data_IF_867051039492
#
_entry.id   IF_867051039492
#
_cell.length_a   1.000
_cell.length_b   1.000
_cell.length_c   1.000
_cell.angle_alpha   90.00
_cell.angle_beta   90.00
_cell.angle_gamma   90.00
#
_symmetry.space_group_name_H-M   'P 1'
#
loop_
_entity.id
_entity.type
_entity.pdbx_description
1 polymer ?
#
# COMPACT_ATOMS: atom_id res chain seq x y z
N UNK A 1 -26.82 -2.86 34.18
CA UNK A 1 -25.37 -3.53 32.87
C UNK A 1 -26.03 -3.46 31.63
N UNK A 2 -25.66 -2.36 30.96
CA UNK A 2 -26.35 -2.25 29.62
C UNK A 2 -25.42 -3.29 28.63
N UNK A 3 -25.78 -4.25 28.16
CA UNK A 3 -24.86 -5.23 27.69
C UNK A 3 -24.97 -4.66 26.23
N UNK A 4 -23.64 -3.91 26.06
CA UNK A 4 -22.72 -3.98 24.91
C UNK A 4 -23.03 -5.19 23.53
N UNK A 5 -23.85 -5.10 22.71
CA UNK A 5 -24.05 -6.43 22.11
C UNK A 5 -22.91 -5.65 21.07
N UNK A 6 -21.68 -7.08 21.07
CA UNK A 6 -20.81 -6.83 20.40
C UNK A 6 -21.59 -7.15 18.77
N UNK A 7 -21.64 -6.24 17.93
CA UNK A 7 -22.09 -6.95 16.85
C UNK A 7 -21.03 -7.46 16.10
N UNK A 8 -20.61 -8.16 15.73
CA UNK A 8 -19.28 -8.80 14.97
C UNK A 8 -19.71 -9.37 13.83
N UNK A 9 -19.42 -8.36 12.74
CA UNK A 9 -19.55 -8.70 11.56
C UNK A 9 -18.87 -9.94 10.66
N UNK A 10 -19.44 -10.34 9.86
CA UNK A 10 -19.14 -11.62 9.27
C UNK A 10 -17.31 -11.49 9.08
N UNK A 11 -17.23 -10.81 8.95
CA UNK A 11 -15.54 -10.47 9.14
C UNK A 11 -14.45 -10.29 9.78
N UNK A 12 -14.88 -9.85 10.87
CA UNK A 12 -14.23 -9.69 12.12
C UNK A 12 -14.03 -11.03 12.87
N UNK A 13 -15.19 -11.94 12.85
CA UNK A 13 -15.25 -13.27 13.46
C UNK A 13 -14.40 -14.53 12.34
N UNK A 14 -14.19 -14.52 10.85
CA UNK A 14 -13.43 -14.94 10.19
C UNK A 14 -12.00 -14.21 10.37
N UNK A 15 -11.87 -13.33 10.66
CA UNK A 15 -10.24 -12.65 10.67
C UNK A 15 -9.92 -12.69 12.12
N UNK A 16 -10.77 -13.33 13.34
CA UNK A 16 -10.56 -13.79 14.62
C UNK A 16 -9.90 -15.54 14.67
N UNK A 17 -11.39 -16.14 13.38
CA UNK A 17 -11.06 -17.21 13.84
C UNK A 17 -9.29 -17.86 12.71
N UNK A 18 -8.45 -16.95 11.79
CA UNK A 18 -7.36 -16.58 11.10
C UNK A 18 -6.56 -16.41 11.92
N UNK A 19 -6.39 -15.53 12.64
CA UNK A 19 -6.15 -15.33 13.77
C UNK A 19 -5.71 -16.40 14.82
N UNK A 20 -6.75 -16.86 15.67
CA UNK A 20 -6.75 -18.39 16.04
C UNK A 20 -6.07 -19.57 15.42
N UNK A 21 -6.25 -20.01 14.41
CA UNK A 21 -5.21 -20.60 13.75
C UNK A 21 -3.76 -19.92 13.42
N UNK A 22 -3.53 -19.07 13.30
CA UNK A 22 -2.13 -18.78 13.84
C UNK A 22 -1.42 -18.73 14.85
N UNK A 23 -2.12 -18.33 15.71
CA UNK A 23 -1.89 -18.82 17.46
C UNK A 23 -1.45 -20.28 17.54
N UNK A 24 -2.31 -21.27 17.35
CA UNK A 24 -2.56 -22.79 17.01
C UNK A 24 -1.19 -22.75 16.92
N UNK A 25 -0.68 -22.49 15.91
CA UNK A 25 0.18 -22.80 14.29
C UNK A 25 1.77 -22.30 15.11
N UNK A 26 1.52 -21.12 16.11
CA UNK A 26 2.81 -20.68 16.34
C UNK A 26 3.40 -21.11 17.70
N UNK A 27 4.86 -21.19 18.11
CA UNK A 27 5.49 -21.90 18.74
C UNK A 27 5.34 -21.02 20.63
N UNK A 28 4.70 -21.91 20.96
CA UNK A 28 4.63 -21.42 23.11
C UNK A 28 5.47 -19.92 23.42
N UNK A 29 6.57 -20.17 23.06
CA UNK A 29 7.32 -19.21 23.81
C UNK A 29 7.69 -17.88 22.61
N UNK A 30 7.57 -17.62 21.77
CA UNK A 30 7.67 -16.52 20.78
C UNK A 30 7.01 -15.13 21.19
N UNK A 31 7.68 -14.08 20.82
CA UNK A 31 6.72 -12.38 20.73
C UNK A 31 5.72 -12.41 19.64
N UNK A 32 5.56 -13.82 19.14
CA UNK A 32 4.96 -13.55 17.85
C UNK A 32 3.19 -14.19 18.78
N UNK A 33 3.72 -15.27 19.53
CA UNK A 33 2.66 -15.19 20.65
C UNK A 33 1.91 -14.28 21.05
N UNK A 34 2.23 -13.28 21.89
CA UNK A 34 2.26 -12.36 22.27
C UNK A 34 1.66 -11.39 21.70
N UNK A 35 1.86 -10.67 20.22
CA UNK A 35 1.39 -10.32 19.19
C UNK A 35 -0.27 -11.08 19.00
N UNK A 36 -0.30 -12.19 18.48
CA UNK A 36 -1.36 -12.79 18.19
C UNK A 36 -2.79 -13.11 19.77
N UNK A 37 -2.00 -12.99 20.82
CA UNK A 37 -3.31 -12.96 22.23
C UNK A 37 -3.55 -11.54 21.96
N UNK A 38 -2.74 -11.17 21.80
CA UNK A 38 -3.29 -9.15 22.16
C UNK A 38 -4.36 -8.91 20.80
N UNK A 39 -4.37 -9.45 19.75
CA UNK A 39 -4.94 -9.10 18.20
C UNK A 39 -6.19 -10.16 18.69
N UNK A 40 -6.44 -11.34 19.36
CA UNK A 40 -7.33 -12.17 19.35
C UNK A 40 -8.47 -11.22 20.56
N UNK A 41 -8.00 -10.86 21.56
CA UNK A 41 -8.84 -9.98 22.90
C UNK A 41 -9.16 -8.46 22.18
N UNK A 42 -8.85 -7.94 21.27
CA UNK A 42 -8.52 -6.65 20.93
C UNK A 42 -9.83 -6.75 19.40
N UNK A 43 -9.70 -7.78 18.40
CA UNK A 43 -10.55 -8.04 17.50
C UNK A 43 -11.49 -7.81 17.55
N UNK A 44 -12.66 -8.58 18.39
CA UNK A 44 -13.86 -8.65 18.76
C UNK A 44 -14.49 -7.67 18.91
N UNK A 45 -13.66 -6.46 20.03
CA UNK A 45 -14.07 -4.98 19.96
C UNK A 45 -14.14 -4.47 19.04
N UNK A 46 -13.52 -4.16 18.18
CA UNK A 46 -13.23 -2.70 16.72
C UNK A 46 -14.06 -2.89 15.92
N UNK A 47 -14.54 -1.42 15.74
CA UNK A 47 -15.60 -1.38 14.51
C UNK A 47 -15.19 -1.30 13.52
N UNK A 48 -16.28 -1.42 12.24
CA UNK A 48 -15.74 -1.28 10.97
C UNK A 48 -14.98 -0.22 10.79
N UNK A 49 -15.18 1.07 11.01
CA UNK A 49 -14.29 2.18 11.21
C UNK A 49 -13.09 2.30 11.68
N UNK A 50 -12.97 1.58 12.87
CA UNK A 50 -11.91 1.53 13.79
C UNK A 50 -10.83 0.10 12.11
N UNK A 51 -11.05 -0.77 12.46
CA UNK A 51 -10.32 -1.28 11.64
C UNK A 51 -10.40 -1.22 10.10
N UNK A 52 -10.97 -0.66 9.45
CA UNK A 52 -10.67 0.28 8.26
C UNK A 52 -9.29 1.45 8.48
N UNK A 53 -9.67 1.69 9.63
CA UNK A 53 -8.93 2.84 10.18
C UNK A 53 -7.61 2.24 10.18
N UNK A 54 -7.29 1.17 10.62
CA UNK A 54 -5.91 0.29 11.23
C UNK A 54 -5.50 -0.53 9.87
N UNK A 55 -6.29 -0.42 9.24
CA UNK A 55 -5.77 -1.13 7.56
C UNK A 55 -5.48 -0.05 6.41
N UNK A 56 -6.08 1.06 6.57
CA UNK A 56 -5.04 2.35 5.99
C UNK A 56 -4.15 2.95 6.40
N UNK A 57 -3.70 3.02 8.00
CA UNK A 57 -2.56 3.47 8.36
C UNK A 57 -1.62 2.35 8.21
N UNK A 58 -2.30 0.91 8.32
CA UNK A 58 -1.06 0.08 7.49
C UNK A 58 -0.04 0.49 6.37
N UNK A 59 -1.00 0.69 5.75
CA UNK A 59 -0.34 1.26 3.85
C UNK A 59 0.70 2.22 4.02
N UNK A 60 1.26 3.13 5.44
CA UNK A 60 2.01 3.74 5.72
C UNK A 60 3.65 2.79 5.77
N UNK A 61 3.18 1.17 6.50
CA UNK A 61 4.03 0.45 6.33
C UNK A 61 4.36 -0.60 5.79
N UNK A 62 3.43 -0.57 4.71
CA UNK A 62 4.31 -2.21 4.46
C UNK A 62 3.57 -1.89 2.86
N UNK A 63 4.86 -1.66 1.74
CA UNK A 63 4.61 -2.16 0.49
C UNK A 63 3.97 -2.73 0.08
N UNK A 64 2.74 -2.62 -0.67
CA UNK A 64 2.20 -3.66 -1.58
C UNK A 64 3.00 -4.11 -2.81
N UNK A 65 3.53 -5.89 -2.66
CA UNK A 65 4.20 -6.42 -3.62
C UNK A 65 3.28 -6.55 -5.10
N UNK A 66 3.06 -5.43 -5.36
CA UNK A 66 2.66 -5.17 -6.90
C UNK A 66 3.63 -4.79 -7.88
N UNK A 67 3.70 -6.27 -8.73
CA UNK A 67 5.13 -6.14 -9.97
C UNK A 67 4.64 -5.16 -10.52
N UNK A 68 3.46 -5.10 -11.16
CA UNK A 68 2.85 -3.63 -12.41
C UNK A 68 1.50 -3.12 -11.91
N UNK A 69 1.77 -2.22 -12.03
CA UNK A 69 0.67 -1.02 -12.58
C UNK A 69 -0.43 -1.29 -12.39
N UNK A 70 -1.08 -2.15 -13.04
CA UNK A 70 -2.63 -2.64 -13.50
C UNK A 70 -2.51 -3.27 -12.03
N UNK A 71 -2.29 -3.99 -11.31
CA UNK A 71 -1.98 -4.74 -10.11
C UNK A 71 -1.93 -3.96 -8.59
N UNK A 72 -1.36 -2.44 -9.10
CA UNK A 72 -1.31 -1.42 -7.78
C UNK A 72 -3.10 -0.99 -8.39
N UNK A 73 -2.97 -0.54 -9.37
CA UNK A 73 -4.00 0.59 -9.60
C UNK A 73 -5.45 -0.66 -8.95
N UNK A 74 -5.68 -1.92 -9.28
CA UNK A 74 -6.55 -2.77 -8.65
C UNK A 74 -6.26 -3.01 -6.96
N UNK A 75 -5.47 -3.21 -6.90
CA UNK A 75 -5.38 -2.87 -5.06
C UNK A 75 -5.76 -1.71 -4.78
N UNK A 76 -5.04 -0.10 -5.29
CA UNK A 76 -5.88 0.82 -4.83
C UNK A 76 -7.61 1.06 -4.62
N UNK A 77 -7.96 0.38 -5.73
CA UNK A 77 -9.81 0.71 -6.20
C UNK A 77 -10.23 -0.48 -4.72
N UNK A 78 -9.80 -1.79 -4.73
CA UNK A 78 -10.03 -2.35 -3.48
C UNK A 78 -10.22 -1.89 -2.16
N UNK A 79 -9.22 -0.79 -1.97
CA UNK A 79 -9.10 -0.16 -1.08
C UNK A 79 -10.76 0.69 -0.55
N UNK A 80 -10.87 1.21 -1.70
CA UNK A 80 -12.74 2.12 -1.20
C UNK A 80 -13.64 1.81 -0.34
N UNK A 81 -13.93 0.51 0.36
CA UNK A 81 -14.62 0.00 1.09
C UNK A 81 -14.21 0.81 2.27
N UNK A 82 -12.27 0.27 2.40
CA UNK A 82 -11.97 0.99 3.84
C UNK A 82 -12.33 2.12 3.85
N UNK A 83 -11.74 3.27 2.69
CA UNK A 83 -11.74 4.50 2.68
C UNK A 83 -13.25 5.43 3.60
N UNK A 84 -14.20 4.38 2.81
CA UNK A 84 -15.68 4.94 2.81
C UNK A 84 -15.94 4.48 4.41
N UNK A 85 -15.56 3.91 4.91
CA UNK A 85 -15.73 3.69 6.15
C UNK A 85 -15.02 3.96 7.54
N UNK A 86 -13.71 4.17 6.83
CA UNK A 86 -12.94 5.55 7.56
C UNK A 86 -13.15 6.68 7.40
N UNK A 87 -13.75 7.47 6.62
CA UNK A 87 -14.24 8.57 6.51
C UNK A 87 -15.70 8.85 7.64
N UNK A 88 -15.86 7.60 7.71
CA UNK A 88 -16.89 8.15 9.34
C UNK A 88 -16.54 7.78 10.65
N UNK A 89 -15.09 7.78 10.49
CA UNK A 89 -14.34 7.86 11.66
C UNK A 89 -14.33 9.17 12.84
N UNK A 90 -14.59 9.24 13.99
CA UNK A 90 -14.63 10.10 15.10
C UNK A 90 -13.79 10.31 15.98
N UNK A 91 -13.65 10.92 16.59
CA UNK A 91 -12.51 11.49 18.06
C UNK A 91 -12.93 9.99 18.93
N UNK A 92 -14.06 9.48 19.21
CA UNK A 92 -13.54 8.53 20.46
C UNK A 92 -13.38 7.08 19.79
N UNK A 93 -13.58 6.80 18.19
CA UNK A 93 -12.63 5.99 17.97
C UNK A 93 -11.04 5.98 17.59
N UNK A 94 -10.32 6.83 17.54
CA UNK A 94 -9.12 7.42 17.85
C UNK A 94 -8.59 7.12 19.26
N UNK A 95 -9.25 7.34 20.20
CA UNK A 95 -8.83 7.90 21.49
C UNK A 95 -9.39 6.08 22.01
N UNK A 96 -10.55 5.14 21.52
CA UNK A 96 -10.05 4.15 21.45
C UNK A 96 -8.85 3.35 21.06
N UNK A 97 -8.65 3.31 19.54
CA UNK A 97 -7.55 3.07 19.24
C UNK A 97 -5.95 3.50 20.28
N UNK A 98 -5.92 4.02 20.53
CA UNK A 98 -5.11 4.84 21.64
C UNK A 98 -4.97 4.03 22.39
N UNK A 99 -6.16 3.50 23.44
CA UNK A 99 -6.76 3.03 24.50
C UNK A 99 -5.98 1.51 24.35
N UNK A 100 -6.82 0.55 23.48
CA UNK A 100 -6.35 -0.37 23.05
C UNK A 100 -4.77 -0.46 22.60
N UNK A 101 -4.28 0.63 22.76
CA UNK A 101 -2.50 0.41 22.29
C UNK A 101 -2.59 -0.14 21.07
N UNK A 102 -3.36 -0.10 20.03
CA UNK A 102 -3.36 -0.36 18.68
C UNK A 102 -2.82 0.95 18.31
N UNK A 103 -2.93 2.04 18.22
CA UNK A 103 -1.99 2.95 18.22
C UNK A 103 -1.09 3.40 19.40
N UNK A 104 0.22 3.76 18.77
CA UNK A 104 1.02 4.56 19.35
C UNK A 104 1.50 5.90 19.69
N UNK A 105 1.84 6.76 20.23
CA UNK A 105 2.82 7.94 20.01
C UNK A 105 3.92 7.77 19.55
N UNK A 106 3.83 8.37 18.56
CA UNK A 106 5.96 8.71 18.27
C UNK A 106 6.58 9.39 19.42
N UNK A 107 7.94 9.00 19.79
CA UNK A 107 8.32 9.60 21.10
C UNK A 107 9.43 10.58 20.06
N UNK A 108 9.09 11.80 20.27
CA UNK A 108 10.14 12.95 19.70
C UNK A 108 9.20 14.26 19.15
N UNK A 109 10.15 14.75 18.32
CA UNK A 109 9.59 15.59 17.21
C UNK A 109 9.35 15.56 16.09
N UNK A 110 9.64 13.77 15.89
CA UNK A 110 9.40 13.07 14.85
C UNK A 110 7.89 13.10 14.38
N UNK A 111 7.28 13.52 13.08
CA UNK A 111 6.13 13.13 12.56
C UNK A 111 6.14 11.85 11.36
N UNK A 112 5.21 11.56 11.02
CA UNK A 112 5.32 10.38 10.02
C UNK A 112 5.08 11.08 8.28
N UNK A 113 5.61 10.55 7.26
CA UNK A 113 5.78 11.16 6.36
C UNK A 113 3.82 11.34 5.91
N UNK A 114 3.59 12.63 4.67
CA UNK A 114 2.21 12.13 4.51
C UNK A 114 1.93 11.52 3.71
N UNK A 115 0.77 10.35 3.55
CA UNK A 115 0.41 9.68 2.95
C UNK A 115 0.78 9.57 1.34
N UNK A 116 0.59 10.73 0.66
CA UNK A 116 1.02 11.34 -0.54
C UNK A 116 2.48 11.45 -0.75
N UNK A 117 3.24 11.70 0.03
CA UNK A 117 4.99 11.48 -0.09
C UNK A 117 5.21 9.93 0.14
N UNK A 118 4.59 9.53 0.94
CA UNK A 118 4.62 7.99 0.99
C UNK A 118 4.81 6.80 -0.42
N UNK A 119 3.40 7.06 -1.03
CA UNK A 119 3.13 6.78 -2.13
C UNK A 119 4.21 7.22 -2.89
N UNK A 120 4.44 8.55 -3.53
CA UNK A 120 5.59 9.18 -3.97
C UNK A 120 6.46 8.32 -4.32
N UNK A 121 7.09 7.79 -2.59
CA UNK A 121 8.45 7.28 -2.52
C UNK A 121 8.51 6.18 -3.25
N UNK A 122 7.74 5.48 -2.61
CA UNK A 122 7.82 3.46 -3.00
C UNK A 122 6.91 3.43 -4.23
N UNK A 123 6.01 4.47 -4.99
CA UNK A 123 5.09 3.89 -6.43
C UNK A 123 6.32 4.90 -7.24
N UNK A 124 7.07 5.06 -7.67
CA UNK A 124 7.56 6.43 -7.91
C UNK A 124 7.71 6.20 -9.21
N UNK A 125 7.49 5.34 -10.38
CA UNK A 125 7.54 4.83 -11.60
C UNK A 125 5.95 5.03 -11.54
N UNK A 126 4.70 4.40 -11.17
CA UNK A 126 3.95 4.16 -11.12
C UNK A 126 2.72 5.62 -11.24
N UNK A 127 3.66 6.70 -10.22
CA UNK A 127 3.20 7.98 -10.07
C UNK A 127 4.02 9.29 -11.04
N UNK A 128 4.01 8.82 -12.12
CA UNK A 128 4.56 9.48 -13.39
C UNK A 128 3.41 10.04 -14.31
N UNK A 129 3.37 11.26 -14.62
CA UNK A 129 2.52 11.55 -16.14
C UNK A 129 3.18 10.74 -17.21
N UNK A 130 2.16 9.72 -18.30
CA UNK A 130 2.74 9.19 -19.24
C UNK A 130 3.23 9.75 -20.41
N UNK A 131 3.86 9.09 -20.81
CA UNK A 131 4.15 9.66 -22.50
C UNK A 131 3.29 9.75 -23.15
N UNK A 132 3.33 10.76 -24.07
CA UNK A 132 2.70 11.60 -25.01
C UNK A 132 2.79 10.11 -26.48
N UNK A 133 1.45 9.79 -26.92
CA UNK A 133 1.54 9.15 -28.70
C UNK A 133 2.39 9.46 -29.04
N UNK A 134 3.59 8.39 -29.80
CA UNK A 134 4.22 8.79 -30.45
C UNK A 134 5.87 8.64 -30.07
N UNK A 135 6.01 9.61 -28.54
CA UNK A 135 6.93 9.68 -27.85
C UNK A 135 8.09 8.62 -27.38
N UNK A 136 7.55 7.54 -26.99
CA UNK A 136 7.89 6.01 -26.68
C UNK A 136 8.66 5.74 -28.49
N UNK A 137 7.82 5.72 -29.30
CA UNK A 137 8.26 5.02 -30.59
C UNK A 137 9.39 5.27 -30.92
N UNK A 138 9.45 7.04 -30.99
CA UNK A 138 10.29 8.06 -31.46
C UNK A 138 11.92 7.72 -30.86
N UNK A 139 11.69 7.46 -29.69
CA UNK A 139 12.91 7.15 -28.83
C UNK A 139 13.33 5.79 -29.06
N UNK A 140 12.80 4.72 -29.23
CA UNK A 140 13.05 3.43 -29.68
C UNK A 140 13.85 3.61 -31.07
N UNK A 141 13.32 4.32 -32.21
CA UNK A 141 13.58 4.48 -33.01
C UNK A 141 15.19 5.26 -32.76
N UNK A 142 15.60 6.24 -32.11
CA UNK A 142 16.61 6.48 -31.72
C UNK A 142 17.82 5.37 -31.13
N UNK A 143 17.19 4.64 -30.10
CA UNK A 143 17.80 3.72 -28.96
C UNK A 143 17.25 2.30 -29.52
N UNK A 144 17.87 2.17 -30.64
CA UNK A 144 17.15 0.67 -31.39
C UNK A 144 17.68 -0.47 -30.16
N UNK A 145 18.42 -0.72 -29.52
CA UNK A 145 19.44 -1.38 -28.43
C UNK A 145 17.73 -0.89 -27.07
N UNK A 146 17.43 -0.08 -26.86
CA UNK A 146 16.51 0.05 -25.64
C UNK A 146 14.87 -1.05 -26.72
N UNK A 147 14.70 -0.83 -27.31
CA UNK A 147 13.66 -1.92 -27.93
C UNK A 147 13.84 -3.05 -28.02
N UNK A 148 15.40 -3.82 -28.15
CA UNK A 148 15.39 -5.10 -28.38
C UNK A 148 15.70 -5.78 -26.99
N UNK A 149 16.40 -4.92 -26.25
CA UNK A 149 16.12 -5.39 -24.87
C UNK A 149 14.93 -5.61 -24.18
N UNK A 150 13.38 -5.07 -24.82
CA UNK A 150 11.59 -4.69 -24.63
C UNK A 150 11.70 -6.60 -25.34
N UNK A 151 12.47 -7.27 -26.29
CA UNK A 151 11.49 -8.14 -26.92
C UNK A 151 12.13 -9.21 -26.29
N UNK A 152 12.79 -9.16 -25.62
CA UNK A 152 13.63 -10.58 -24.86
C UNK A 152 13.34 -11.01 -23.62
N UNK A 153 12.68 -12.23 -23.39
CA UNK A 153 11.44 -12.48 -21.97
C UNK A 153 12.03 -12.13 -21.13
N UNK A 154 12.73 -11.91 -20.28
CA UNK A 154 12.82 -11.06 -18.67
C UNK A 154 12.57 -9.30 -19.03
N UNK A 155 13.43 -8.63 -19.93
CA UNK A 155 12.86 -7.57 -20.05
C UNK A 155 11.19 -6.95 -20.52
N UNK A 156 10.73 -8.36 -21.29
CA UNK A 156 9.66 -7.85 -22.21
C UNK A 156 8.43 -7.52 -21.01
N UNK A 157 8.80 -7.89 -19.86
CA UNK A 157 7.74 -7.62 -18.58
C UNK A 157 8.06 -6.34 -17.48
N UNK A 158 9.07 -6.23 -17.94
CA UNK A 158 9.46 -4.57 -17.27
C UNK A 158 9.21 -3.05 -17.60
N UNK A 159 9.19 -3.05 -18.73
CA UNK A 159 9.48 -1.82 -19.48
C UNK A 159 8.28 -0.65 -19.94
N UNK A 160 7.63 -0.52 -20.85
CA UNK A 160 6.11 0.21 -21.06
C UNK A 160 5.38 -0.69 -21.46
N UNK A 161 4.09 -0.64 -20.52
CA UNK A 161 2.53 -0.72 -20.78
C UNK A 161 2.13 0.12 -20.97
N UNK A 162 1.18 0.44 -22.39
CA UNK A 162 0.38 0.95 -23.23
C UNK A 162 -1.47 1.13 -22.56
N UNK A 163 -1.64 2.22 -21.67
CA UNK A 163 -2.89 2.18 -21.09
C UNK A 163 -3.77 2.69 -22.28
N UNK A 164 -4.54 1.23 -22.82
CA UNK A 164 -5.34 1.52 -24.06
C UNK A 164 -6.73 2.34 -23.44
N UNK A 165 -6.75 2.60 -22.12
CA UNK A 165 -8.22 2.97 -21.18
C UNK A 165 -8.08 4.39 -21.50
N UNK A 166 -7.20 4.79 -21.87
CA UNK A 166 -6.49 6.15 -21.78
C UNK A 166 -5.98 7.19 -23.02
N UNK A 167 -6.29 6.96 -24.33
CA UNK A 167 -5.65 7.73 -25.40
C UNK A 167 -4.48 7.79 -25.63
N UNK A 168 -3.67 6.13 -25.57
CA UNK A 168 -2.59 5.67 -26.29
C UNK A 168 -1.24 6.12 -25.25
N UNK A 169 -1.47 6.42 -23.89
CA UNK A 169 -0.41 6.63 -23.37
C UNK A 169 0.14 5.97 -22.85
N UNK A 170 1.96 6.20 -22.82
CA UNK A 170 2.71 4.97 -22.26
C UNK A 170 3.01 5.21 -20.99
N UNK A 171 3.23 4.34 -20.26
CA UNK A 171 3.33 4.56 -18.75
C UNK A 171 4.62 2.95 -18.37
N UNK A 172 5.06 3.20 -17.39
CA UNK A 172 5.81 2.39 -16.80
C UNK A 172 5.41 1.19 -16.78
N UNK A 173 5.81 -0.30 -16.84
CA UNK A 173 4.68 -1.70 -15.91
C UNK A 173 5.17 -1.68 -14.84
N UNK A 174 6.31 -1.62 -14.43
CA UNK A 174 6.85 -1.81 -12.98
C UNK A 174 6.47 -0.78 -11.98
N UNK A 175 6.02 -0.55 -10.88
CA UNK A 175 6.23 0.30 -9.99
C UNK A 175 6.83 1.35 -9.28
N UNK A 176 8.09 0.81 -9.55
CA UNK A 176 9.36 1.16 -7.67
C UNK A 176 10.89 0.84 -9.23
N UNK A 177 10.71 2.18 -9.60
CA UNK A 177 12.66 2.41 -9.88
C UNK A 177 13.80 1.26 -8.90
N UNK A 178 13.37 1.11 -7.83
CA UNK A 178 14.39 0.77 -6.76
C UNK A 178 14.53 -0.87 -7.46
N UNK A 179 13.27 -1.37 -6.95
CA UNK A 179 12.72 -2.66 -7.07
C UNK A 179 13.03 -3.40 -8.79
N UNK A 180 12.69 -2.37 -9.34
CA UNK A 180 13.17 -2.47 -11.19
C UNK A 180 14.99 -2.62 -11.33
N UNK A 181 15.40 -1.50 -10.98
CA UNK A 181 17.07 -1.63 -11.04
C UNK A 181 17.59 -3.04 -10.18
N UNK A 182 16.82 -3.32 -9.33
CA UNK A 182 17.24 -4.87 -8.52
C UNK A 182 17.29 -6.19 -9.40
N UNK A 183 16.04 -5.74 -10.14
CA UNK A 183 15.44 -7.05 -11.38
C UNK A 183 17.01 -6.88 -12.27
N UNK A 184 17.10 -6.20 -12.60
CA UNK A 184 17.72 -5.74 -14.37
C UNK A 184 19.30 -6.49 -13.79
N UNK A 185 19.62 -5.89 -12.53
CA UNK A 185 20.88 -6.19 -12.34
C UNK A 185 20.74 -7.70 -11.53
N UNK A 186 20.26 -8.94 -11.52
CA UNK A 186 20.08 -9.97 -11.21
C UNK A 186 19.86 -10.64 -12.75
N UNK A 187 19.17 -9.53 -13.58
CA UNK A 187 19.00 -10.67 -14.63
C UNK A 187 20.89 -9.98 -15.75
N UNK A 188 20.85 -9.83 -15.34
CA UNK A 188 22.36 -8.83 -16.03
C UNK A 188 22.15 -8.04 -17.27
N UNK A 189 21.27 -6.66 -17.06
CA UNK A 189 20.32 -6.37 -17.82
C UNK A 189 20.86 -4.60 -17.48
N UNK A 190 21.65 -4.73 -16.90
CA UNK A 190 21.97 -3.19 -16.17
C UNK A 190 22.24 -2.12 -17.35
N UNK A 191 22.42 -2.50 -18.62
CA UNK A 191 22.59 -1.96 -19.87
C UNK A 191 21.43 -0.87 -19.88
N UNK A 192 20.47 -1.67 -19.48
CA UNK A 192 18.93 -1.06 -19.68
C UNK A 192 18.68 0.09 -19.15
N UNK A 193 19.32 0.49 -17.77
CA UNK A 193 19.56 1.25 -16.69
C UNK A 193 19.24 3.00 -17.21
N UNK A 194 20.61 3.05 -17.99
CA UNK A 194 20.06 4.40 -18.57
C UNK A 194 19.11 4.85 -19.45
N UNK A 195 18.26 3.94 -20.03
CA UNK A 195 16.96 4.24 -21.07
C UNK A 195 16.40 4.52 -20.04
N UNK A 196 15.81 3.87 -18.76
CA UNK A 196 14.38 4.11 -18.10
C UNK A 196 15.06 5.28 -17.28
N UNK A 197 15.86 5.94 -16.90
CA UNK A 197 16.22 6.81 -16.60
C UNK A 197 15.96 8.17 -17.56
N UNK A 198 16.64 7.94 -18.42
CA UNK A 198 15.92 9.09 -19.93
C UNK A 198 14.65 9.21 -20.35
N UNK A 199 13.78 7.86 -19.99
CA UNK A 199 12.17 7.67 -19.94
C UNK A 199 11.95 8.65 -19.27
N UNK A 200 12.52 7.97 -17.73
CA UNK A 200 11.69 8.89 -16.87
C UNK A 200 12.24 10.05 -16.18
N UNK A 201 12.80 11.10 -17.44
CA UNK A 201 13.19 12.05 -17.00
C UNK A 201 12.13 13.23 -18.26
N UNK A 202 11.51 12.11 -19.12
CA UNK A 202 10.58 12.46 -20.02
C UNK A 202 9.13 12.79 -19.66
N UNK A 203 8.82 11.81 -18.70
CA UNK A 203 7.53 11.34 -17.57
C UNK A 203 7.79 11.94 -16.02
N UNK A 204 7.27 13.77 -16.06
CA UNK A 204 7.16 14.29 -14.83
C UNK A 204 6.75 13.39 -13.79
N UNK A 205 7.21 13.09 -12.34
CA UNK A 205 6.73 12.71 -11.12
C UNK A 205 5.55 13.69 -10.72
N UNK A 206 4.34 12.88 -10.50
CA UNK A 206 3.40 13.10 -9.68
C UNK A 206 3.22 14.47 -8.80
N UNK A 207 3.14 15.10 -8.44
CA UNK A 207 2.95 16.32 -7.09
C UNK A 207 2.01 15.54 -6.43
N UNK A 208 2.01 15.83 -4.99
CA UNK A 208 1.28 15.14 -3.93
C UNK A 208 0.10 15.77 -4.36
N UNK A 209 -0.64 16.67 -4.89
CA UNK A 209 -2.01 17.03 -5.52
C UNK A 209 -2.11 16.17 -6.45
N UNK A 210 -1.11 15.90 -7.46
CA UNK A 210 -1.64 14.84 -8.41
C UNK A 210 -2.23 13.44 -8.00
N UNK A 211 -1.41 12.96 -6.83
CA UNK A 211 -1.79 11.41 -5.95
C UNK A 211 -2.97 11.72 -5.84
N UNK A 212 -3.70 13.02 -4.64
CA UNK A 212 -4.70 13.10 -4.34
C UNK A 212 -5.82 12.96 -5.07
N UNK A 213 -5.37 14.00 -6.25
CA UNK A 213 -6.54 13.70 -7.54
C UNK A 213 -6.65 12.20 -7.85
N UNK A 214 -5.89 11.25 -7.96
CA UNK A 214 -5.81 9.92 -8.52
C UNK A 214 -6.77 9.10 -7.46
N UNK A 215 -6.22 9.34 -6.32
CA UNK A 215 -7.10 8.74 -5.46
C UNK A 215 -8.42 9.23 -5.18
N UNK A 216 -9.02 10.44 -5.35
CA UNK A 216 -10.45 11.07 -5.36
C UNK A 216 -11.23 10.74 -6.76
N UNK A 217 -10.53 10.45 -7.88
CA UNK A 217 -11.14 9.80 -8.49
C UNK A 217 -11.46 8.12 -8.37
N UNK A 218 -11.01 7.24 -7.81
CA UNK A 218 -10.93 6.14 -6.74
C UNK A 218 -12.37 6.33 -6.66
N UNK A 219 -12.58 6.98 -5.08
CA UNK A 219 -13.60 7.62 -4.18
C UNK A 219 -13.58 8.95 -3.86
N UNK A 220 -14.42 9.96 -4.25
CA UNK A 220 -14.42 11.06 -3.31
C UNK A 220 -14.30 10.86 -1.89
N UNK A 221 -14.69 9.45 -1.07
CA UNK A 221 -13.85 9.12 0.54
C UNK A 221 -12.99 9.53 0.80
N UNK A 222 -11.57 9.61 -0.26
CA UNK A 222 -10.37 10.01 0.01
C UNK A 222 -9.89 11.55 0.30
N UNK A 223 -10.78 12.13 -0.30
CA UNK A 223 -10.37 13.64 0.48
C UNK A 223 -10.10 13.78 1.80
N UNK A 224 -11.20 13.10 2.73
CA UNK A 224 -11.44 12.88 3.84
C UNK A 224 -10.20 11.97 4.37
N UNK A 225 -10.00 11.11 3.88
CA UNK A 225 -9.10 10.39 4.38
C UNK A 225 -7.73 10.91 4.32
N UNK A 226 -7.33 12.09 3.38
CA UNK A 226 -5.52 12.85 3.42
C UNK A 226 -5.90 14.24 4.30
N UNK A 227 -7.49 14.31 4.66
CA UNK A 227 -7.43 14.79 5.91
C UNK A 227 -7.13 14.67 7.18
N UNK A 228 -7.74 13.56 7.05
CA UNK A 228 -7.37 12.70 7.98
C UNK A 228 -5.98 12.36 8.60
N UNK A 229 -5.22 11.74 7.74
CA UNK A 229 -3.85 11.55 7.82
C UNK A 229 -3.20 12.49 7.96
N UNK A 230 -3.01 13.74 7.72
CA UNK A 230 -2.61 14.76 7.59
C UNK A 230 -3.19 15.88 9.18
N UNK A 231 -3.78 14.97 10.01
CA UNK A 231 -4.24 15.64 11.25
C UNK A 231 -3.05 15.56 12.22
N UNK A 232 -2.50 16.05 13.28
CA UNK A 232 -1.98 15.51 14.04
C UNK A 232 -2.33 14.32 14.64
N UNK A 233 -2.90 14.06 15.05
CA UNK A 233 -3.67 12.53 15.50
C UNK A 233 -2.65 11.36 14.85
N UNK A 234 -2.62 11.47 13.22
CA UNK A 234 -2.23 10.51 12.79
C UNK A 234 -0.70 10.65 12.33
N UNK A 235 -0.50 12.17 12.31
CA UNK A 235 0.63 12.43 11.93
C UNK A 235 1.83 12.22 12.99
N UNK A 236 1.38 12.28 14.48
CA UNK A 236 2.13 12.24 15.84
C UNK A 236 1.73 10.57 15.99
N UNK A 237 1.39 9.32 15.18
CA UNK A 237 0.92 8.25 16.55
C UNK A 237 1.35 7.48 14.69
N UNK A 238 1.84 6.45 15.51
CA UNK A 238 1.83 4.98 14.65
C UNK A 238 1.27 3.60 15.25
N UNK A 239 1.35 2.81 14.27
CA UNK A 239 0.48 1.78 14.44
C UNK A 239 1.71 0.29 15.50
N UNK A 240 1.28 0.10 16.95
CA UNK A 240 1.95 -0.93 17.32
C UNK A 240 1.62 -2.25 16.90
N UNK A 241 2.53 -2.72 16.95
CA UNK A 241 2.59 -4.16 16.52
C UNK A 241 1.47 -5.12 16.24
N UNK A 242 1.12 -5.26 17.35
CA UNK A 242 -0.45 -5.43 16.99
C UNK A 242 -1.26 -5.34 15.78
N UNK A 243 -1.34 -3.83 15.70
CA UNK A 243 -2.38 -2.87 14.85
C UNK A 243 -1.43 -3.12 13.64
N UNK A 244 0.00 -3.45 13.50
CA UNK A 244 0.68 -3.69 12.35
C UNK A 244 -0.16 -5.25 11.71
N UNK A 245 -0.49 -5.88 12.71
CA UNK A 245 -0.62 -7.47 12.39
C UNK A 245 -2.18 -7.36 11.73
N UNK A 246 -2.89 -6.34 12.78
CA UNK A 246 -4.39 -6.36 12.30
C UNK A 246 -4.70 -5.98 10.91
N UNK A 247 -3.82 -4.27 10.74
CA UNK A 247 -3.61 -4.06 9.44
C UNK A 247 -3.32 -4.66 8.26
N UNK A 248 -2.92 -5.38 8.21
CA UNK A 248 -1.93 -6.71 7.21
C UNK A 248 -3.21 -7.65 7.24
N UNK A 249 -3.87 -8.07 7.93
CA UNK A 249 -5.00 -9.03 8.00
C UNK A 249 -6.23 -8.30 7.31
N UNK A 250 -6.26 -6.46 7.36
CA UNK A 250 -7.41 -6.40 6.87
C UNK A 250 -6.99 -5.78 5.45
N UNK A 251 -5.45 -5.50 5.13
CA UNK A 251 -5.16 -5.56 3.49
C UNK A 251 -5.16 -6.29 2.70
N UNK A 252 -4.73 -7.81 3.39
CA UNK A 252 -5.26 -8.96 3.02
C UNK A 252 -6.38 -9.66 2.66
N UNK A 253 -7.29 -9.12 3.21
CA UNK A 253 -8.25 -9.36 2.88
C UNK A 253 -9.45 -8.70 1.60
N UNK A 254 -9.02 -7.72 1.57
CA UNK A 254 -9.35 -6.50 0.73
C UNK A 254 -8.73 -6.68 -0.54
N UNK A 255 -7.69 -6.86 -0.52
CA UNK A 255 -7.13 -7.24 -1.61
C UNK A 255 -6.89 -8.54 -2.60
N UNK A 256 -7.75 -9.74 -1.87
CA UNK A 256 -8.04 -11.00 -1.86
C UNK A 256 -6.06 -11.55 -2.43
N UNK A 257 -5.13 -11.34 -0.75
CA UNK A 257 -4.13 -12.18 -0.66
C UNK A 257 -3.21 -11.42 -1.65
N UNK A 258 -2.92 -10.11 -2.23
CA UNK A 258 -2.31 -9.57 -2.96
C UNK A 258 -1.13 -9.03 -1.83
N UNK A 259 -1.81 -8.80 -0.88
CA UNK A 259 -1.10 -7.57 0.48
C UNK A 259 -0.32 -8.94 1.03
N UNK A 260 0.83 -8.37 1.63
CA UNK A 260 2.34 -9.04 2.47
C UNK A 260 2.08 -9.98 3.92
N UNK A 261 1.74 -10.98 3.85
CA UNK A 261 2.01 -11.70 5.20
C UNK A 261 2.75 -11.28 5.96
N UNK A 262 2.46 -11.61 7.79
CA UNK A 262 3.38 -11.74 8.33
C UNK A 262 4.85 -12.07 8.61
N UNK A 263 4.83 -12.99 7.69
CA UNK A 263 6.03 -14.04 7.16
C UNK A 263 7.19 -12.99 6.39
N UNK A 264 6.37 -12.13 5.43
CA UNK A 264 7.26 -11.10 4.98
C UNK A 264 7.45 -9.92 5.77
N UNK A 265 7.06 -9.74 6.69
CA UNK A 265 7.47 -8.92 8.00
C UNK A 265 9.01 -9.67 8.63
N UNK A 266 9.15 -10.46 9.02
CA UNK A 266 10.41 -11.57 9.67
C UNK A 266 11.74 -11.37 9.00
N UNK A 267 11.81 -10.97 7.70
CA UNK A 267 12.83 -11.25 6.44
C UNK A 267 12.86 -9.53 6.15
N UNK A 268 12.27 -8.75 7.27
CA UNK A 268 13.27 -7.10 6.80
C UNK A 268 13.32 -6.41 8.08
N UNK A 269 13.32 -7.42 9.23
CA UNK A 269 13.85 -6.97 10.41
C UNK A 269 15.15 -7.83 10.42
#
# INVERSE_FOLDING_TARGET
MKGYSISETAEQREMLVDTFIDRIMTNWDSTEKMILDSAIDVLPKLSPQTLSTIGLLQLRHQMVNAQFGFMLKLFFESLTPLAEEMSKLNTIDVEYLKQEKIVLPLTGIQKTVSLEKYMLAHYDLFFRHPLQEGVYENYCKEHPEAHESVSNEPARTCMMWIDRDHDNATSFCCVNSRVFYDQLKQSHQEYIIPHVEALMQMMPAYTEEDVRRYFIKISPSWEQIFHLFSSEVFTRNVLSITGKYIGGKVLAKVSNGTALSLKDYKNRI
#
